data_IF_909517385710
#
_entry.id   IF_909517385710
#
_cell.length_a   1.000
_cell.length_b   1.000
_cell.length_c   1.000
_cell.angle_alpha   90.00
_cell.angle_beta   90.00
_cell.angle_gamma   90.00
#
_symmetry.space_group_name_H-M   'P 1'
#
loop_
_entity.id
_entity.type
_entity.pdbx_description
1 polymer ?
#
# COMPACT_ATOMS: atom_id res chain seq x y z
N UNK A 1 -18.49 9.08 -13.94
CA UNK A 1 -17.46 7.91 -14.35
C UNK A 1 -18.37 6.87 -14.20
N UNK A 2 -18.12 5.49 -15.20
CA UNK A 2 -18.15 4.36 -15.01
C UNK A 2 -18.04 3.72 -13.95
N UNK A 3 -19.30 3.04 -13.54
CA UNK A 3 -18.71 1.77 -12.30
C UNK A 3 -17.61 1.20 -12.56
N UNK A 4 -17.15 0.47 -14.05
CA UNK A 4 -16.22 -0.46 -14.13
C UNK A 4 -14.84 0.26 -13.65
N UNK A 5 -14.75 1.94 -14.09
CA UNK A 5 -13.58 2.57 -14.03
C UNK A 5 -13.46 2.62 -12.55
N UNK A 6 -14.37 3.50 -11.22
CA UNK A 6 -14.35 2.98 -10.24
C UNK A 6 -13.77 1.71 -9.73
N UNK A 7 -14.02 0.57 -9.74
CA UNK A 7 -13.27 -0.42 -9.63
C UNK A 7 -12.67 -0.62 -9.54
N UNK A 8 -11.85 -0.68 -11.40
CA UNK A 8 -10.38 -0.58 -11.59
C UNK A 8 -9.33 0.39 -11.04
N UNK A 9 -9.69 1.34 -10.97
CA UNK A 9 -8.73 2.48 -10.30
C UNK A 9 -8.61 1.88 -9.08
N UNK A 10 -10.00 1.90 -8.28
CA UNK A 10 -9.79 1.50 -6.71
C UNK A 10 -8.92 0.33 -6.27
N UNK A 11 -8.94 -0.78 -7.24
CA UNK A 11 -7.89 -1.91 -6.62
C UNK A 11 -7.10 -1.51 -7.41
N UNK A 12 -6.64 -1.06 -8.69
CA UNK A 12 -5.08 -1.04 -8.71
C UNK A 12 -4.24 0.27 -7.46
N UNK A 13 -5.44 1.11 -6.97
CA UNK A 13 -4.56 2.30 -6.20
C UNK A 13 -4.36 0.97 -4.96
N UNK A 14 -4.97 -0.12 -4.30
CA UNK A 14 -4.59 -0.36 -3.08
C UNK A 14 -3.37 -1.78 -3.59
N UNK A 15 -3.32 -1.92 -4.97
CA UNK A 15 -2.19 -3.12 -5.13
C UNK A 15 -1.07 -2.12 -5.22
N UNK A 16 -1.13 -1.00 -5.60
CA UNK A 16 0.07 0.04 -5.69
C UNK A 16 1.18 0.16 -4.25
N UNK A 17 -0.16 0.09 -3.64
CA UNK A 17 0.58 0.34 -2.14
C UNK A 17 1.73 -0.65 -1.62
N UNK A 18 1.85 -1.57 -1.73
CA UNK A 18 2.43 -2.63 -1.38
C UNK A 18 3.75 -2.91 -2.12
N UNK A 19 3.40 -2.28 -3.64
CA UNK A 19 4.58 -2.34 -4.73
C UNK A 19 5.33 -1.25 -4.37
N UNK A 20 5.10 0.27 -4.11
CA UNK A 20 5.59 1.21 -3.23
C UNK A 20 6.39 1.23 -2.51
N UNK A 21 6.04 0.34 -1.71
CA UNK A 21 6.35 0.14 -0.25
C UNK A 21 8.12 -0.81 -0.24
N UNK A 22 7.46 -2.10 -0.53
CA UNK A 22 8.90 -2.96 -0.76
C UNK A 22 9.78 -2.07 -1.95
N UNK A 23 9.14 -1.47 -3.32
CA UNK A 23 10.39 -1.32 -4.11
C UNK A 23 11.21 -0.13 -2.89
N UNK A 24 10.69 0.65 -2.19
CA UNK A 24 11.29 1.79 -1.73
C UNK A 24 12.26 1.03 -0.07
N UNK A 25 11.51 0.20 0.37
CA UNK A 25 12.60 -0.41 1.56
C UNK A 25 13.76 -1.59 0.88
N UNK A 26 13.55 -1.91 -0.32
CA UNK A 26 14.36 -3.00 -1.34
C UNK A 26 15.50 -2.08 -1.74
N UNK A 27 15.85 -1.18 -1.49
CA UNK A 27 16.87 -0.15 -1.86
C UNK A 27 18.24 -0.16 -1.19
N UNK A 28 19.22 -0.56 -1.63
CA UNK A 28 20.33 -0.90 -1.07
C UNK A 28 20.89 0.39 -0.48
N UNK A 29 20.15 1.29 0.22
CA UNK A 29 20.82 2.38 0.44
C UNK A 29 20.86 2.55 2.01
N UNK A 30 21.04 3.04 2.63
CA UNK A 30 20.92 3.16 4.26
C UNK A 30 19.79 4.38 4.92
N UNK A 31 18.80 3.62 4.85
CA UNK A 31 17.70 4.25 5.49
C UNK A 31 17.40 3.69 7.09
N UNK A 32 16.47 4.59 7.99
CA UNK A 32 16.70 4.18 8.85
C UNK A 32 15.89 3.19 9.12
N UNK A 33 16.54 1.76 9.06
CA UNK A 33 15.98 0.62 9.39
C UNK A 33 16.27 -0.42 8.41
N UNK A 34 17.42 0.31 7.60
CA UNK A 34 18.33 -0.49 6.62
C UNK A 34 19.27 -2.10 7.45
N UNK A 35 19.10 -3.21 7.40
CA UNK A 35 19.64 -3.96 7.62
C UNK A 35 19.31 -4.61 9.34
N UNK A 36 17.92 -3.97 9.80
CA UNK A 36 17.63 -4.25 11.37
C UNK A 36 16.19 -4.98 10.91
N UNK A 37 15.97 -5.54 11.98
CA UNK A 37 14.66 -6.41 11.87
C UNK A 37 13.25 -5.31 12.25
N UNK A 38 13.69 -4.49 12.60
CA UNK A 38 12.19 -3.23 13.04
C UNK A 38 11.96 -3.10 11.71
N UNK A 39 12.93 -3.02 10.65
CA UNK A 39 12.50 -2.27 9.53
C UNK A 39 11.69 -2.84 8.43
N UNK A 40 11.45 -4.49 8.51
CA UNK A 40 10.83 -5.17 8.33
C UNK A 40 9.51 -5.20 8.77
N UNK A 41 9.32 -5.20 10.23
CA UNK A 41 8.29 -4.47 10.98
C UNK A 41 7.58 -3.67 10.47
N UNK A 42 8.20 -2.71 10.35
CA UNK A 42 7.70 -0.97 10.32
C UNK A 42 7.17 -1.10 8.49
N UNK A 43 7.75 -1.83 7.72
CA UNK A 43 7.34 -1.64 5.93
C UNK A 43 6.00 -2.74 6.24
N UNK A 44 6.01 -3.75 6.53
CA UNK A 44 4.96 -4.76 6.45
C UNK A 44 3.59 -4.09 7.33
N UNK A 45 3.85 -3.38 8.51
CA UNK A 45 2.58 -2.47 8.93
C UNK A 45 2.49 -1.45 8.41
N UNK A 46 2.81 -0.74 7.56
CA UNK A 46 2.60 0.30 6.87
C UNK A 46 1.84 -0.31 5.58
N UNK A 47 2.06 -1.33 4.84
CA UNK A 47 1.13 -1.96 4.00
C UNK A 47 0.34 -2.36 4.51
N UNK A 48 0.14 -2.91 5.15
CA UNK A 48 -1.31 -3.60 5.81
C UNK A 48 -1.95 -2.23 6.55
N UNK A 49 -1.71 -1.19 6.95
CA UNK A 49 -2.75 -0.29 6.69
C UNK A 49 -2.89 0.87 6.20
N UNK A 50 -2.04 0.74 5.75
CA UNK A 50 -2.13 1.94 4.19
C UNK A 50 -3.57 1.26 3.09
N UNK A 51 -3.16 0.03 2.78
CA UNK A 51 -3.94 -0.84 2.25
C UNK A 51 -5.26 -1.44 3.05
N UNK A 52 -5.35 -1.25 4.27
CA UNK A 52 -6.53 -1.16 4.77
C UNK A 52 -7.33 -0.15 4.43
N UNK A 53 -6.93 1.09 5.22
CA UNK A 53 -7.12 1.89 4.96
C UNK A 53 -7.86 2.37 3.34
N UNK A 54 -7.64 2.49 2.79
CA UNK A 54 -7.73 2.65 1.18
C UNK A 54 -9.07 1.41 1.02
N UNK A 55 -8.68 0.53 0.98
CA UNK A 55 -10.19 -0.36 1.29
C UNK A 55 -10.97 -0.28 1.97
N UNK A 56 -11.07 0.41 3.15
CA UNK A 56 -12.07 0.77 3.81
C UNK A 56 -12.90 2.00 3.34
N UNK A 57 -11.95 2.92 2.46
CA UNK A 57 -12.31 4.06 2.20
C UNK A 57 -13.17 4.26 0.91
N UNK A 58 -12.58 3.54 0.00
CA UNK A 58 -13.01 2.86 -1.49
C UNK A 58 -14.50 2.04 -1.54
N UNK A 59 -14.40 1.67 -0.22
CA UNK A 59 -15.96 0.65 0.28
C UNK A 59 -16.55 1.57 0.86
N UNK A 60 -16.36 2.35 1.67
CA UNK A 60 -17.15 3.29 2.54
C UNK A 60 -17.84 3.73 1.19
N UNK A 61 -17.55 4.71 -0.06
CA UNK A 61 -18.01 5.26 -1.35
C UNK A 61 -18.70 3.98 -2.23
N UNK A 62 -19.01 3.20 -1.96
CA UNK A 62 -19.36 2.18 -2.99
C UNK A 62 -18.55 2.25 -4.12
N UNK A 63 -17.17 2.08 -4.12
CA UNK A 63 -16.00 2.27 -5.32
C UNK A 63 -15.90 0.62 -5.81
N UNK A 64 -15.87 -0.34 -4.92
CA UNK A 64 -15.22 -1.73 -4.60
C UNK A 64 -16.32 -2.92 -5.23
#
# INVERSE_FOLDING_TARGET
>A
MNSIMKKVTSWAAIIAVPTAITGFYGQNIPYPGFDQVWGFWVSTAAIVVISAVLYLVFKARDWL
#
